data_IF_986893526005
#
_entry.id   IF_986893526005
#
_cell.length_a   1.000
_cell.length_b   1.000
_cell.length_c   1.000
_cell.angle_alpha   90.00
_cell.angle_beta   90.00
_cell.angle_gamma   90.00
#
_symmetry.space_group_name_H-M   'P 1'
#
loop_
_entity.id
_entity.type
_entity.pdbx_description
1 polymer ?
#
# COMPACT_ATOMS: atom_id res chain seq x y z
N UNK A 1 -30.90 31.43 9.14
CA UNK A 1 -30.89 32.54 8.55
C UNK A 1 -29.46 32.91 8.69
N UNK A 2 -28.38 32.56 7.74
CA UNK A 2 -26.94 32.77 7.68
C UNK A 2 -26.86 33.27 5.85
N UNK A 3 -26.14 34.21 5.87
CA UNK A 3 -26.25 34.50 4.35
C UNK A 3 -25.32 33.91 3.70
N UNK A 4 -25.58 33.61 2.84
CA UNK A 4 -24.60 32.77 1.44
C UNK A 4 -24.05 34.27 0.79
N UNK A 5 -22.85 34.48 1.20
CA UNK A 5 -21.63 34.81 0.83
C UNK A 5 -20.92 34.54 -0.20
N UNK A 6 -21.95 34.11 -1.96
CA UNK A 6 -21.14 33.61 -3.36
C UNK A 6 -19.94 34.73 -3.33
N UNK A 7 -18.95 34.54 -3.62
CA UNK A 7 -18.02 35.67 -4.10
C UNK A 7 -17.40 34.98 -4.81
N UNK A 8 -17.61 34.58 -6.49
CA UNK A 8 -17.29 34.28 -7.53
C UNK A 8 -16.47 35.74 -8.31
N UNK A 9 -15.40 35.71 -7.75
CA UNK A 9 -14.78 36.27 -8.81
C UNK A 9 -13.41 35.99 -8.87
N UNK A 10 -13.08 35.98 -10.62
CA UNK A 10 -11.69 35.79 -11.21
C UNK A 10 -10.33 36.65 -9.64
N UNK A 11 -9.69 36.08 -9.40
CA UNK A 11 -8.31 37.17 -8.64
C UNK A 11 -7.71 38.00 -9.61
N UNK A 12 -7.62 39.03 -8.99
CA UNK A 12 -6.52 39.96 -9.82
C UNK A 12 -5.81 39.22 -9.86
N UNK A 13 -4.79 39.94 -10.93
CA UNK A 13 -3.25 39.47 -10.95
C UNK A 13 -2.20 39.95 -9.99
N UNK A 14 -1.84 38.87 -9.39
CA UNK A 14 -1.26 39.06 -8.17
C UNK A 14 -1.60 38.65 -6.57
N UNK A 15 -2.94 38.22 -7.00
CA UNK A 15 -3.86 37.57 -6.13
C UNK A 15 -3.23 35.68 -5.57
N UNK A 16 -3.22 35.56 -4.56
CA UNK A 16 -2.42 34.59 -4.18
C UNK A 16 -3.85 33.99 -3.23
N UNK A 17 -4.24 32.70 -3.19
CA UNK A 17 -4.98 31.89 -2.57
C UNK A 17 -5.06 30.81 -1.97
N UNK A 18 -5.57 29.87 -0.71
CA UNK A 18 -4.84 29.21 -0.20
C UNK A 18 -6.28 28.20 -0.12
N UNK A 19 -6.47 27.19 -0.51
CA UNK A 19 -7.42 25.93 -0.91
C UNK A 19 -6.76 24.91 0.61
N UNK A 20 -7.87 24.68 1.25
CA UNK A 20 -7.26 23.63 2.41
C UNK A 20 -8.73 22.42 2.92
N UNK A 21 -8.23 21.67 2.95
CA UNK A 21 -9.08 20.47 2.99
C UNK A 21 -8.58 20.14 4.48
N UNK A 22 -9.31 20.42 5.62
CA UNK A 22 -8.16 20.15 6.96
C UNK A 22 -8.31 18.54 7.24
N UNK A 23 -9.55 17.86 6.83
CA UNK A 23 -9.23 16.45 6.93
C UNK A 23 -9.93 15.69 6.38
N UNK A 24 -8.98 14.65 5.38
CA UNK A 24 -9.53 13.94 4.52
C UNK A 24 -9.94 12.74 4.96
N UNK A 25 -11.37 12.82 4.58
CA UNK A 25 -12.24 11.22 5.10
C UNK A 25 -11.67 10.34 3.95
N UNK A 26 -12.29 8.97 4.37
CA UNK A 26 -12.34 7.50 3.82
C UNK A 26 -10.51 7.13 3.66
N UNK A 27 -9.87 7.45 4.35
CA UNK A 27 -8.49 7.18 3.83
C UNK A 27 -8.02 6.90 5.58
N UNK A 28 -6.88 5.51 5.66
CA UNK A 28 -6.54 5.60 6.95
C UNK A 28 -5.29 6.55 7.71
N UNK A 29 -5.71 6.50 8.62
CA UNK A 29 -4.70 7.60 9.61
C UNK A 29 -5.42 9.21 9.00
N UNK A 30 -4.87 10.21 9.39
CA UNK A 30 -4.89 11.48 10.08
C UNK A 30 -4.26 12.53 8.73
N UNK A 31 -5.00 13.05 8.04
CA UNK A 31 -3.71 14.07 7.03
C UNK A 31 -4.90 15.03 6.13
N UNK A 32 -4.22 16.01 6.14
CA UNK A 32 -4.90 17.46 5.29
C UNK A 32 -3.82 17.72 4.04
N UNK A 33 -4.96 18.24 3.07
CA UNK A 33 -4.66 18.59 1.55
C UNK A 33 -4.68 20.12 1.98
N UNK A 34 -3.58 21.07 1.30
CA UNK A 34 -3.29 22.37 1.23
C UNK A 34 -2.63 22.56 -0.14
N UNK A 35 -3.79 23.85 -0.91
CA UNK A 35 -3.39 23.74 -1.83
C UNK A 35 -3.34 25.40 -2.18
N UNK A 36 -1.90 26.01 -3.03
CA UNK A 36 -1.46 27.28 -2.94
C UNK A 36 -1.78 27.36 -4.34
N UNK A 37 -2.44 28.73 -4.61
CA UNK A 37 -2.53 29.09 -6.21
C UNK A 37 -2.07 30.64 -6.28
N UNK A 38 -1.34 30.67 -6.79
CA UNK A 38 -0.85 32.26 -7.58
C UNK A 38 -1.51 31.94 -9.58
N UNK A 39 -1.71 33.81 -9.39
CA UNK A 39 -2.37 33.71 -10.51
C UNK A 39 -2.87 33.24 -11.46
N UNK A 40 -4.08 31.62 -11.12
CA UNK A 40 -4.91 31.17 -11.03
C UNK A 40 -4.07 29.23 -11.37
N UNK A 41 -2.99 29.53 -10.90
CA UNK A 41 -2.04 28.42 -11.57
C UNK A 41 -1.63 27.39 -9.79
N UNK A 42 -1.62 26.29 -9.87
CA UNK A 42 -1.59 25.88 -8.45
C UNK A 42 0.29 26.09 -8.70
N UNK A 43 0.70 26.48 -7.20
CA UNK A 43 1.96 26.85 -7.32
C UNK A 43 2.41 25.78 -6.37
N UNK A 44 1.71 25.29 -5.25
CA UNK A 44 2.19 24.24 -4.58
C UNK A 44 0.99 23.47 -4.04
N UNK A 45 1.13 22.23 -4.21
CA UNK A 45 0.22 21.09 -3.82
C UNK A 45 0.71 20.15 -2.56
N UNK A 46 0.23 20.27 -1.57
CA UNK A 46 0.61 19.49 0.03
C UNK A 46 -0.09 18.61 0.35
N UNK A 47 0.32 17.55 0.58
CA UNK A 47 -0.46 16.54 1.29
C UNK A 47 0.26 16.30 2.22
N UNK A 48 -0.28 17.09 3.92
CA UNK A 48 0.08 17.23 5.08
C UNK A 48 -0.10 15.94 6.02
N UNK A 49 0.47 15.16 6.33
CA UNK A 49 0.60 13.95 7.54
C UNK A 49 0.73 14.39 8.91
N UNK A 50 -0.65 14.86 9.51
CA UNK A 50 -0.39 15.49 11.52
C UNK A 50 -0.44 14.17 12.26
N UNK A 51 -0.47 13.13 11.62
CA UNK A 51 -0.50 11.76 12.77
C UNK A 51 0.53 11.37 13.24
N UNK A 52 0.51 11.17 14.63
CA UNK A 52 1.51 11.46 15.35
C UNK A 52 2.53 9.59 15.61
N UNK A 53 4.10 10.09 15.07
CA UNK A 53 5.03 9.01 14.89
C UNK A 53 4.76 8.02 15.80
N UNK A 54 4.83 6.78 15.32
CA UNK A 54 5.02 5.91 16.16
C UNK A 54 6.16 4.89 16.65
N UNK A 55 7.18 5.40 15.96
CA UNK A 55 8.44 4.83 16.30
C UNK A 55 8.84 3.38 15.97
N UNK A 56 8.31 2.92 15.05
CA UNK A 56 8.66 1.31 14.82
C UNK A 56 9.98 1.03 15.09
N UNK A 57 10.72 1.93 14.03
CA UNK A 57 12.15 1.46 14.07
C UNK A 57 12.92 1.71 14.99
N UNK A 58 12.46 2.50 16.18
CA UNK A 58 13.24 2.32 16.82
C UNK A 58 12.91 1.35 17.97
N UNK A 59 11.14 0.65 18.26
CA UNK A 59 11.11 0.01 18.90
C UNK A 59 11.60 -1.45 18.46
N UNK A 60 12.55 -2.26 17.57
CA UNK A 60 12.80 -3.09 16.77
C UNK A 60 14.22 -3.03 17.12
N UNK A 61 15.08 -2.29 17.71
CA UNK A 61 15.99 -2.11 17.96
C UNK A 61 16.12 -3.20 19.23
N UNK A 62 17.24 -4.13 19.10
CA UNK A 62 17.70 -4.91 20.48
C UNK A 62 16.91 -5.80 20.51
N UNK A 63 15.90 -6.15 19.59
CA UNK A 63 15.14 -7.34 19.11
C UNK A 63 15.83 -8.37 18.23
N UNK A 64 15.38 -9.62 18.57
CA UNK A 64 15.81 -10.47 17.19
C UNK A 64 14.42 -11.05 16.45
N UNK A 65 15.23 -11.77 15.11
CA UNK A 65 14.37 -11.44 13.77
C UNK A 65 12.78 -11.92 13.87
N UNK A 66 12.62 -13.03 14.65
CA UNK A 66 11.33 -13.56 14.92
C UNK A 66 10.67 -12.59 15.92
N UNK A 67 10.92 -11.61 16.55
CA UNK A 67 10.49 -10.56 17.27
C UNK A 67 10.24 -9.29 16.56
N UNK A 68 11.23 -8.96 15.51
CA UNK A 68 10.91 -7.83 14.56
C UNK A 68 9.86 -8.73 13.79
N UNK A 69 9.32 -9.45 13.05
CA UNK A 69 8.36 -10.10 12.62
C UNK A 69 7.57 -9.81 13.13
N UNK A 70 7.16 -10.19 14.83
CA UNK A 70 5.93 -10.06 15.34
C UNK A 70 5.68 -8.49 15.48
N UNK A 71 6.66 -7.62 15.92
CA UNK A 71 6.27 -6.15 16.34
C UNK A 71 5.97 -5.01 14.75
N UNK A 72 6.82 -5.72 13.70
CA UNK A 72 6.43 -5.00 12.37
C UNK A 72 4.96 -4.69 12.09
N UNK A 73 4.09 -6.13 12.45
CA UNK A 73 3.09 -6.64 12.16
C UNK A 73 1.68 -5.60 12.55
N UNK A 74 2.29 -4.74 13.52
CA UNK A 74 1.44 -3.83 14.31
C UNK A 74 1.76 -2.38 13.43
N UNK A 75 2.48 -2.44 12.74
CA UNK A 75 2.23 -1.32 12.05
C UNK A 75 0.87 -0.78 11.09
N UNK A 76 0.50 -2.03 11.05
CA UNK A 76 -0.91 -1.86 9.99
C UNK A 76 -1.89 -3.19 10.33
N UNK A 77 -2.76 -2.48 10.78
CA UNK A 77 -3.79 -3.75 10.73
C UNK A 77 -4.73 -4.01 9.10
N UNK A 78 -3.82 -3.58 8.22
CA UNK A 78 -4.77 -4.09 7.16
C UNK A 78 -3.99 -4.56 5.87
N UNK A 79 -2.16 -3.70 6.21
CA UNK A 79 -1.52 -4.93 5.25
C UNK A 79 -0.04 -5.46 6.28
N UNK A 80 -0.31 -6.21 7.74
CA UNK A 80 0.56 -6.78 8.29
C UNK A 80 1.31 -8.28 7.44
N UNK A 81 0.69 -8.47 6.60
CA UNK A 81 1.65 -9.59 6.22
C UNK A 81 2.68 -9.26 5.22
N UNK A 82 2.78 -7.75 4.72
CA UNK A 82 3.36 -7.75 3.68
C UNK A 82 4.58 -7.27 5.11
N UNK A 83 4.93 -6.18 6.00
CA UNK A 83 5.12 -6.32 7.05
C UNK A 83 6.16 -7.45 7.23
N UNK A 84 5.38 -8.43 7.74
CA UNK A 84 5.91 -9.76 8.09
C UNK A 84 6.61 -10.03 7.27
N UNK A 85 6.61 -10.44 5.50
CA UNK A 85 7.70 -11.13 4.76
C UNK A 85 8.15 -9.91 4.65
N UNK A 86 8.22 -8.71 4.23
CA UNK A 86 9.20 -8.09 3.96
C UNK A 86 10.50 -8.06 5.57
N UNK A 87 10.49 -8.05 6.29
CA UNK A 87 11.17 -8.51 7.49
C UNK A 87 11.78 -10.09 7.79
N UNK A 88 11.20 -10.71 6.99
CA UNK A 88 11.06 -12.21 6.92
C UNK A 88 12.44 -12.74 5.54
N UNK A 89 12.25 -11.90 4.69
CA UNK A 89 13.18 -12.61 3.86
C UNK A 89 14.21 -11.69 3.78
N UNK A 90 14.06 -10.47 4.59
CA UNK A 90 15.37 -9.94 5.05
C UNK A 90 16.42 -10.75 6.04
N UNK A 91 15.75 -11.07 6.94
CA UNK A 91 16.67 -12.21 8.04
C UNK A 91 16.83 -13.57 7.17
N UNK A 92 16.40 -13.61 6.19
CA UNK A 92 15.90 -15.21 5.49
C UNK A 92 17.70 -15.01 4.70
N UNK A 93 17.84 -13.66 3.65
CA UNK A 93 18.85 -13.66 2.84
C UNK A 93 20.20 -13.21 3.99
N UNK A 94 19.96 -12.78 5.14
CA UNK A 94 21.53 -12.29 5.98
C UNK A 94 21.62 -13.76 6.36
N UNK A 95 20.84 -14.81 6.42
CA UNK A 95 21.06 -15.91 7.60
C UNK A 95 21.28 -17.17 6.54
N UNK A 96 21.39 -17.04 5.13
CA UNK A 96 21.43 -17.90 4.38
C UNK A 96 20.60 -18.98 4.30
N UNK A 97 19.14 -18.82 4.74
CA UNK A 97 18.04 -19.62 4.53
C UNK A 97 16.92 -19.47 3.85
N UNK A 98 16.57 -21.08 3.17
CA UNK A 98 16.34 -21.44 2.10
C UNK A 98 14.87 -22.55 2.55
N UNK A 99 13.62 -21.41 2.34
CA UNK A 99 12.68 -22.19 2.78
C UNK A 99 12.01 -23.41 1.18
N UNK A 100 11.71 -24.26 1.87
CA UNK A 100 11.09 -25.43 1.12
C UNK A 100 9.56 -25.02 -0.06
N UNK A 101 10.00 -25.60 -1.16
CA UNK A 101 8.75 -25.04 -2.03
C UNK A 101 7.21 -25.08 -1.40
N UNK A 102 6.73 -26.03 -0.61
CA UNK A 102 5.50 -25.84 0.53
C UNK A 102 5.17 -24.39 1.37
N UNK A 103 6.13 -24.34 1.96
CA UNK A 103 6.54 -22.74 3.18
C UNK A 103 6.17 -21.91 2.22
N UNK A 104 6.84 -21.60 0.95
CA UNK A 104 6.91 -20.72 -0.27
C UNK A 104 5.67 -20.36 -0.71
N UNK A 105 5.19 -21.29 -1.24
CA UNK A 105 3.38 -21.48 -1.60
C UNK A 105 2.44 -20.68 -0.31
N UNK A 106 2.56 -21.42 0.78
CA UNK A 106 1.74 -20.81 2.18
C UNK A 106 1.92 -19.32 2.08
N UNK A 107 3.29 -18.90 2.39
CA UNK A 107 3.09 -17.44 1.75
C UNK A 107 2.71 -16.76 0.70
N UNK A 108 2.72 -17.09 -0.69
CA UNK A 108 1.81 -16.43 -1.46
C UNK A 108 0.04 -16.60 -0.90
N UNK A 109 -0.31 -17.55 -0.50
CA UNK A 109 -1.50 -17.86 -0.22
C UNK A 109 -2.06 -17.10 1.29
N UNK A 110 -1.17 -16.95 2.30
CA UNK A 110 -1.51 -15.71 2.82
C UNK A 110 -1.21 -14.23 2.22
N UNK A 111 -0.19 -13.62 1.39
CA UNK A 111 -0.41 -12.78 0.57
C UNK A 111 -1.81 -12.47 0.16
N UNK A 112 -2.27 -13.30 -0.81
CA UNK A 112 -3.91 -13.73 -1.47
C UNK A 112 -4.59 -13.49 -0.58
N UNK A 113 -4.74 -13.41 0.66
CA UNK A 113 -5.79 -13.48 2.20
C UNK A 113 -5.06 -12.19 2.31
N UNK A 114 -4.29 -11.34 2.16
CA UNK A 114 -4.14 -9.71 2.36
C UNK A 114 -4.67 -9.22 1.37
N UNK A 115 -3.98 -9.34 0.19
CA UNK A 115 -4.57 -8.34 -1.24
C UNK A 115 -6.45 -8.83 -1.15
N UNK A 116 -7.29 -10.12 -1.01
CA UNK A 116 -8.86 -10.02 -1.16
C UNK A 116 -9.05 -8.69 -0.01
N UNK A 117 -8.54 -9.00 1.37
CA UNK A 117 -9.52 -8.42 2.61
C UNK A 117 -8.98 -6.63 1.98
N UNK A 118 -7.33 -6.31 1.39
CA UNK A 118 -7.40 -5.25 1.24
C UNK A 118 -7.86 -4.59 -0.08
N UNK A 119 -8.19 -4.91 -0.86
CA UNK A 119 -8.68 -4.26 -1.49
C UNK A 119 -10.39 -4.64 -2.33
N UNK A 120 -10.78 -5.35 -1.40
CA UNK A 120 -12.18 -5.88 -1.29
C UNK A 120 -12.87 -4.05 -0.26
N UNK A 121 -12.15 -3.73 1.44
CA UNK A 121 -12.16 -2.98 1.64
C UNK A 121 -12.30 -1.10 0.77
N UNK A 122 -10.26 -1.17 -0.22
CA UNK A 122 -11.11 -0.04 -0.57
C UNK A 122 -11.94 0.15 -1.77
N UNK A 123 -12.07 -0.80 -2.37
CA UNK A 123 -12.91 -0.69 -3.89
C UNK A 123 -14.47 -0.63 -3.30
N UNK A 124 -14.69 -1.45 -2.30
CA UNK A 124 -16.15 -1.55 -1.57
C UNK A 124 -16.70 -0.14 -0.51
N UNK A 125 -15.74 0.20 0.03
CA UNK A 125 -16.12 0.99 1.23
C UNK A 125 -15.08 2.24 1.03
N UNK A 126 -14.23 2.39 0.68
CA UNK A 126 -13.29 3.72 0.86
C UNK A 126 -13.83 4.41 -0.56
N UNK A 127 -13.93 4.00 -1.68
CA UNK A 127 -13.67 4.53 -2.72
C UNK A 127 -15.30 3.77 -3.38
N UNK A 128 -15.51 3.42 -3.66
CA UNK A 128 -17.31 3.46 -4.16
C UNK A 128 -17.76 4.05 -4.12
N UNK A 129 -18.19 4.65 -2.99
CA UNK A 129 -18.97 6.38 -2.50
C UNK A 129 -18.38 7.06 -3.62
N UNK A 130 -17.49 7.35 -3.69
CA UNK A 130 -17.15 8.71 -4.59
C UNK A 130 -17.84 8.54 -6.37
N UNK A 131 -17.52 7.11 -6.99
CA UNK A 131 -18.21 7.09 -7.87
C UNK A 131 -19.49 7.21 -7.66
N UNK A 132 -20.30 6.70 -6.73
CA UNK A 132 -21.85 6.51 -6.30
C UNK A 132 -22.50 7.72 -6.09
N UNK A 133 -21.94 8.54 -5.70
CA UNK A 133 -23.04 9.92 -5.32
C UNK A 133 -22.56 10.15 -4.11
N UNK A 134 -22.27 8.99 -3.19
CA UNK A 134 -22.51 8.88 -1.32
C UNK A 134 -21.40 9.20 -0.27
N UNK A 135 -21.35 9.78 0.57
CA UNK A 135 -20.72 10.53 1.18
C UNK A 135 -19.97 8.86 2.60
N UNK A 136 -20.21 8.37 2.23
CA UNK A 136 -20.01 7.13 2.76
C UNK A 136 -20.45 5.71 2.52
N UNK A 137 -20.05 4.66 2.49
CA UNK A 137 -20.55 3.19 2.40
C UNK A 137 -21.72 2.92 3.19
N UNK A 138 -22.15 3.63 4.28
CA UNK A 138 -23.22 3.31 5.12
C UNK A 138 -24.41 4.29 4.63
N UNK A 139 -24.45 5.53 3.84
CA UNK A 139 -25.10 5.98 3.37
C UNK A 139 -25.65 5.45 1.61
N UNK A 140 -24.78 4.56 1.03
CA UNK A 140 -24.32 4.16 0.23
C UNK A 140 -25.36 2.50 0.27
N UNK A 141 -25.86 2.00 1.23
CA UNK A 141 -25.94 0.52 1.36
C UNK A 141 -27.44 0.26 1.72
N UNK A 142 -28.23 2.06 1.78
CA UNK A 142 -29.59 1.99 1.25
C UNK A 142 -29.87 1.53 0.26
N UNK A 143 -28.96 1.72 -0.80
CA UNK A 143 -29.37 1.80 -2.18
C UNK A 143 -28.76 0.94 -2.80
N UNK A 144 -27.29 0.45 -2.44
CA UNK A 144 -26.38 -0.41 -3.09
C UNK A 144 -26.31 -1.61 -1.83
N UNK A 145 -27.18 -2.26 -1.45
CA UNK A 145 -27.09 -3.09 -0.62
C UNK A 145 -26.08 -4.49 -1.08
N UNK A 146 -26.47 -4.46 -1.93
CA UNK A 146 -25.88 -5.88 -2.46
C UNK A 146 -24.43 -5.73 -3.38
N UNK A 147 -24.16 -5.14 -3.26
CA UNK A 147 -22.38 -4.56 -3.74
C UNK A 147 -21.56 -3.80 -2.18
N UNK A 148 -22.27 -3.23 -1.29
CA UNK A 148 -22.00 -3.92 0.14
C UNK A 148 -21.88 -5.16 0.21
N UNK A 149 -22.75 -5.36 0.79
CA UNK A 149 -22.91 -6.63 0.77
C UNK A 149 -21.78 -8.31 0.60
N UNK A 150 -21.37 -7.40 -0.94
CA UNK A 150 -20.52 -8.46 -2.22
C UNK A 150 -19.11 -7.85 -1.22
N UNK A 151 -18.54 -6.61 -1.22
CA UNK A 151 -17.53 -6.22 -0.29
C UNK A 151 -17.27 -6.89 0.90
N UNK A 152 -18.59 -7.20 1.64
CA UNK A 152 -18.05 -7.41 2.81
C UNK A 152 -17.63 -9.07 3.13
N UNK A 153 -18.48 -9.67 2.02
CA UNK A 153 -18.05 -11.11 1.91
C UNK A 153 -16.74 -11.44 1.05
N UNK A 154 -15.96 -10.72 0.40
CA UNK A 154 -14.57 -10.61 -0.17
C UNK A 154 -13.96 -10.53 0.98
N UNK A 155 -14.56 -9.15 1.63
CA UNK A 155 -13.56 -9.11 3.17
C UNK A 155 -13.14 -9.68 4.15
N UNK A 156 -14.39 -10.52 4.46
CA UNK A 156 -14.89 -11.58 5.13
C UNK A 156 -13.79 -12.78 4.88
N UNK A 157 -13.78 -13.33 3.85
CA UNK A 157 -13.21 -14.38 3.24
C UNK A 157 -11.18 -13.93 3.45
N UNK A 158 -10.59 -12.88 3.18
CA UNK A 158 -9.63 -12.80 2.87
C UNK A 158 -8.90 -12.78 4.46
N UNK A 159 -10.19 -12.27 5.33
CA UNK A 159 -9.43 -12.38 6.92
C UNK A 159 -9.52 -13.88 7.25
N UNK A 160 -10.71 -14.81 6.68
CA UNK A 160 -10.64 -16.21 7.36
C UNK A 160 -9.40 -16.68 6.67
N UNK A 161 -9.21 -16.68 5.68
CA UNK A 161 -7.45 -17.06 5.17
C UNK A 161 -6.52 -16.90 5.92
N UNK A 162 -5.97 -15.58 5.83
CA UNK A 162 -5.44 -14.94 7.15
C UNK A 162 -5.53 -15.44 8.37
N UNK A 163 -6.27 -15.98 8.96
CA UNK A 163 -6.76 -16.56 10.40
C UNK A 163 -6.28 -17.48 9.93
N UNK A 164 -6.88 -18.75 9.14
CA UNK A 164 -6.32 -20.21 8.87
C UNK A 164 -4.78 -20.03 8.65
N UNK A 165 -3.81 -19.54 8.11
CA UNK A 165 -2.51 -19.46 8.16
C UNK A 165 -1.61 -18.74 9.26
N UNK A 166 -2.24 -17.56 9.35
CA UNK A 166 -1.61 -16.54 10.33
C UNK A 166 -1.93 -16.68 12.00
N UNK A 167 -3.54 -17.84 12.14
CA UNK A 167 -3.85 -17.80 13.66
C UNK A 167 -5.31 -16.62 13.92
N UNK A 168 -4.56 -15.48 13.30
CA UNK A 168 -6.00 -14.60 13.41
C UNK A 168 -6.12 -13.50 12.42
N UNK A 169 -6.58 -12.65 12.10
CA UNK A 169 -7.00 -12.52 10.36
C UNK A 169 -6.26 -10.43 10.90
N UNK A 170 -6.19 -10.09 12.27
CA UNK A 170 -5.32 -8.94 12.32
C UNK A 170 -3.79 -9.13 13.03
N UNK A 171 -2.58 -8.55 12.62
CA UNK A 171 -1.65 -9.37 13.43
C UNK A 171 -1.25 -10.37 13.86
N UNK A 172 -1.15 -11.15 12.76
CA UNK A 172 -0.91 -12.66 12.42
C UNK A 172 0.06 -13.01 13.34
N UNK A 173 0.24 -14.09 13.83
CA UNK A 173 1.28 -14.35 14.74
C UNK A 173 2.22 -15.84 14.19
N UNK A 174 2.03 -16.63 13.28
CA UNK A 174 2.47 -17.74 12.49
C UNK A 174 3.69 -17.59 11.95
N UNK A 175 3.98 -16.43 11.60
CA UNK A 175 4.94 -16.27 10.60
C UNK A 175 6.56 -16.32 11.18
N UNK A 176 7.16 -17.14 11.10
CA UNK A 176 8.66 -16.92 11.63
C UNK A 176 9.49 -16.90 10.63
N UNK A 177 10.88 -16.17 10.80
CA UNK A 177 12.20 -16.94 10.24
C UNK A 177 12.25 -18.49 9.71
N UNK A 178 12.51 -18.72 8.13
CA UNK A 178 12.42 -19.89 8.03
C UNK A 178 11.16 -20.70 7.20
N UNK A 179 10.27 -20.06 7.98
CA UNK A 179 8.84 -20.21 7.83
C UNK A 179 7.67 -19.79 8.44
N UNK A 180 6.89 -20.94 9.06
CA UNK A 180 5.66 -20.99 10.06
C UNK A 180 6.17 -21.52 11.21
N UNK A 181 5.04 -21.20 12.58
CA UNK A 181 4.97 -21.94 13.67
C UNK A 181 4.57 -23.10 13.85
N UNK A 182 3.72 -23.15 12.92
CA UNK A 182 3.06 -24.17 12.37
C UNK A 182 2.27 -24.28 11.16
N UNK A 183 2.38 -25.37 10.20
CA UNK A 183 1.70 -25.58 8.75
C UNK A 183 0.43 -25.37 9.25
N UNK A 184 -0.72 -25.10 8.64
CA UNK A 184 -2.46 -25.32 8.58
C UNK A 184 -2.34 -27.10 8.53
N UNK A 185 -3.35 -27.51 8.62
CA UNK A 185 -3.97 -28.47 8.44
C UNK A 185 -4.67 -27.94 7.48
N UNK A 186 -5.12 -29.43 6.59
CA UNK A 186 -5.52 -29.68 5.29
C UNK A 186 -7.82 -28.93 5.49
N UNK A 187 -7.49 -29.84 6.95
CA UNK A 187 -9.55 -29.12 6.92
C UNK A 187 -9.65 -27.63 7.57
N UNK A 188 -8.33 -26.69 7.65
CA UNK A 188 -8.24 -25.08 8.52
C UNK A 188 -8.57 -24.81 7.12
N UNK A 189 -8.60 -25.16 5.53
CA UNK A 189 -8.44 -24.69 4.55
C UNK A 189 -9.38 -25.32 3.51
N UNK A 190 -10.08 -26.49 3.60
CA UNK A 190 -11.20 -26.72 2.97
C UNK A 190 -12.07 -25.90 2.98
N UNK A 191 -12.50 -25.12 4.11
CA UNK A 191 -13.17 -24.52 4.45
C UNK A 191 -13.33 -23.04 4.25
N UNK A 192 -11.73 -22.46 3.55
CA UNK A 192 -12.31 -21.18 3.20
C UNK A 192 -12.05 -21.72 1.37
N UNK A 193 -11.61 -23.39 0.85
CA UNK A 193 -11.68 -23.17 -0.30
C UNK A 193 -12.86 -23.43 -0.92
N UNK A 194 -14.08 -23.69 0.01
CA UNK A 194 -15.64 -24.17 -0.48
C UNK A 194 -15.91 -22.62 -0.88
N UNK A 195 -15.74 -21.72 -0.27
CA UNK A 195 -15.81 -20.01 -0.75
C UNK A 195 -15.43 -19.38 -1.91
N UNK A 196 -14.14 -20.07 -2.45
CA UNK A 196 -13.68 -19.48 -3.34
C UNK A 196 -13.65 -19.28 -4.76
N UNK A 197 -14.40 -20.27 -5.09
CA UNK A 197 -14.92 -20.18 -6.58
C UNK A 197 -16.34 -19.04 -6.73
N UNK A 198 -17.35 -19.22 -5.48
CA UNK A 198 -17.89 -17.65 -5.46
C UNK A 198 -17.39 -16.36 -5.48
N UNK A 199 -16.10 -16.69 -4.61
CA UNK A 199 -15.39 -15.34 -4.70
C UNK A 199 -14.93 -14.66 -5.91
N UNK A 200 -14.25 -15.72 -6.78
CA UNK A 200 -13.88 -15.67 -7.93
C UNK A 200 -14.88 -14.77 -9.37
N UNK A 201 -16.10 -15.64 -8.77
CA UNK A 201 -17.45 -14.99 -9.80
C UNK A 201 -17.68 -13.38 -9.22
N UNK A 202 -17.65 -13.07 -7.70
CA UNK A 202 -17.78 -12.04 -7.33
C UNK A 202 -16.60 -11.07 -7.95
N UNK A 203 -15.33 -11.43 -7.58
CA UNK A 203 -14.84 -10.49 -7.83
C UNK A 203 -14.43 -10.36 -9.54
N UNK A 204 -14.73 -10.81 -10.17
CA UNK A 204 -14.59 -11.16 -11.96
C UNK A 204 -15.70 -9.93 -12.20
N UNK A 205 -17.10 -9.64 -11.21
CA UNK A 205 -18.35 -8.93 -11.44
C UNK A 205 -17.97 -7.25 -10.53
N UNK A 206 -16.78 -7.89 -9.77
CA UNK A 206 -16.30 -6.29 -9.22
C UNK A 206 -15.39 -5.49 -10.45
N UNK A 207 -14.54 -6.55 -11.15
CA UNK A 207 -13.95 -5.90 -13.07
C UNK A 207 -14.58 -5.21 -13.40
N UNK A 208 -16.26 -6.06 -13.92
CA UNK A 208 -16.73 -5.18 -14.69
C UNK A 208 -17.68 -4.06 -14.13
N UNK A 209 -17.95 -4.32 -12.60
CA UNK A 209 -18.77 -3.21 -12.19
C UNK A 209 -17.90 -1.77 -12.24
N UNK A 210 -16.30 -2.30 -11.38
CA UNK A 210 -15.68 -0.67 -11.47
C UNK A 210 -15.26 -0.04 -13.01
N UNK A 211 -14.41 -1.09 -13.92
CA UNK A 211 -14.59 -0.72 -15.57
C UNK A 211 -15.80 0.22 -16.18
N UNK A 212 -16.96 -0.14 -15.56
CA UNK A 212 -18.46 0.77 -16.29
C UNK A 212 -18.34 2.22 -16.00
N UNK A 213 -17.42 2.53 -14.50
CA UNK A 213 -17.36 3.52 -13.38
C UNK A 213 -16.98 5.05 -14.42
N UNK A 214 -17.04 5.93 -14.56
CA UNK A 214 -16.74 7.12 -15.36
C UNK A 214 -16.12 8.21 -14.29
N UNK A 215 -14.81 7.75 -14.01
CA UNK A 215 -14.00 8.70 -13.17
C UNK A 215 -13.87 10.74 -13.88
N UNK A 216 -13.32 11.10 -13.12
CA UNK A 216 -12.17 12.12 -13.30
C UNK A 216 -11.83 11.84 -14.55
N UNK A 217 -11.34 12.74 -15.44
CA UNK A 217 -10.30 12.50 -16.32
C UNK A 217 -8.99 13.86 -15.81
N UNK A 218 -7.68 12.54 -15.90
CA UNK A 218 -6.44 13.06 -15.57
C UNK A 218 -5.63 12.33 -16.76
N UNK A 219 -4.72 13.12 -17.17
CA UNK A 219 -3.63 12.46 -18.42
C UNK A 219 -2.08 12.69 -17.52
N UNK A 220 -1.96 11.86 -16.48
CA UNK A 220 -0.49 12.50 -15.99
C UNK A 220 -0.02 11.13 -15.92
N UNK A 221 0.79 10.81 -16.56
CA UNK A 221 1.96 9.69 -16.65
C UNK A 221 3.38 9.90 -15.51
N UNK A 222 3.55 9.09 -14.46
CA UNK A 222 4.53 9.26 -13.65
C UNK A 222 5.53 8.14 -14.00
N UNK A 223 6.80 8.24 -13.58
CA UNK A 223 7.23 7.20 -13.36
C UNK A 223 6.65 6.13 -12.43
N UNK A 224 6.75 4.63 -13.08
CA UNK A 224 6.10 3.56 -12.49
C UNK A 224 6.99 2.77 -11.84
N UNK A 225 6.91 1.96 -10.50
CA UNK A 225 8.23 1.12 -9.66
C UNK A 225 7.46 0.25 -9.04
N UNK A 226 7.64 -0.75 -9.49
CA UNK A 226 7.05 -1.96 -9.00
C UNK A 226 8.38 -3.44 -8.53
N UNK A 227 8.24 -4.22 -7.80
CA UNK A 227 8.86 -5.60 -8.35
C UNK A 227 8.38 -6.39 -9.41
N UNK A 228 9.44 -7.15 -10.29
CA UNK A 228 9.14 -8.11 -10.81
C UNK A 228 9.86 -9.03 -10.98
N UNK A 229 8.52 -10.24 -11.30
CA UNK A 229 9.68 -11.97 -11.29
C UNK A 229 9.28 -12.52 -12.23
N UNK A 230 9.89 -13.32 -12.91
CA UNK A 230 10.30 -14.23 -13.89
C UNK A 230 8.96 -14.72 -14.16
N UNK A 231 8.73 -15.20 -13.57
CA UNK A 231 7.46 -16.55 -13.81
C UNK A 231 6.22 -16.61 -12.62
N UNK A 232 6.12 -15.47 -12.21
CA UNK A 232 5.13 -15.34 -11.25
C UNK A 232 4.56 -13.49 -11.14
N UNK A 233 2.97 -13.37 -10.71
CA UNK A 233 2.88 -11.84 -10.26
C UNK A 233 3.77 -11.64 -9.16
N UNK A 234 4.31 -10.52 -8.92
CA UNK A 234 5.02 -10.20 -7.66
C UNK A 234 4.40 -9.55 -5.96
N UNK A 235 4.38 -10.64 -5.61
CA UNK A 235 4.16 -10.87 -4.25
C UNK A 235 5.79 -9.91 -2.96
N UNK A 236 6.16 -11.31 -3.12
CA UNK A 236 7.00 -11.24 -1.54
C UNK A 236 8.43 -11.77 -2.84
N UNK A 237 9.09 -11.56 -4.05
CA UNK A 237 9.84 -12.04 -4.37
C UNK A 237 9.71 -11.40 -5.76
N UNK A 238 11.27 -10.67 -6.62
CA UNK A 238 11.71 -10.34 -7.51
C UNK A 238 12.42 -9.21 -7.40
N UNK A 239 13.06 -8.60 -8.88
CA UNK A 239 13.80 -7.62 -8.83
C UNK A 239 12.79 -6.23 -8.74
N UNK A 240 13.57 -5.36 -8.16
CA UNK A 240 12.92 -3.42 -8.45
C UNK A 240 13.01 -3.06 -9.33
N UNK A 241 12.10 -2.87 -10.51
CA UNK A 241 11.78 -2.15 -11.90
C UNK A 241 11.54 -1.40 -12.01
N UNK A 242 11.68 -0.40 -12.89
CA UNK A 242 10.50 0.85 -13.14
C UNK A 242 10.55 0.69 -14.78
N UNK A 243 9.86 2.19 -15.52
CA UNK A 243 9.26 2.48 -16.85
C UNK A 243 10.55 3.21 -16.85
N UNK A 244 11.43 3.92 -16.01
CA UNK A 244 12.73 4.31 -16.47
C UNK A 244 13.89 3.65 -16.56
N UNK A 245 13.94 2.50 -16.42
CA UNK A 245 14.98 1.41 -16.46
C UNK A 245 15.93 1.22 -15.47
N UNK A 246 15.28 1.81 -14.11
CA UNK A 246 16.20 1.05 -13.14
C UNK A 246 15.17 -0.42 -12.53
N UNK A 247 16.37 -1.62 -12.26
CA UNK A 247 16.95 -2.51 -12.21
C UNK A 247 17.83 -3.55 -11.23
N UNK A 248 16.80 -3.49 -9.85
CA UNK A 248 17.68 -3.67 -8.86
C UNK A 248 17.21 -5.02 -8.38
N UNK A 249 18.68 -5.66 -7.27
CA UNK A 249 17.86 -6.55 -5.97
C UNK A 249 16.83 -6.50 -4.89
N UNK A 250 15.97 -6.70 -4.20
CA UNK A 250 15.53 -6.29 -3.97
C UNK A 250 15.80 -5.76 -2.21
N UNK A 251 17.89 -6.31 -1.90
CA UNK A 251 17.54 -5.53 -1.19
C UNK A 251 18.16 -4.60 -1.03
N UNK A 252 18.23 -3.76 -2.75
CA UNK A 252 19.16 -2.88 -2.76
C UNK A 252 18.79 -1.42 -3.15
N UNK A 253 17.08 -1.26 -2.42
CA UNK A 253 16.55 -0.02 -2.94
C UNK A 253 17.00 1.35 -2.68
N UNK A 254 18.11 1.06 -1.90
CA UNK A 254 18.89 3.24 -1.44
C UNK A 254 19.83 3.06 -3.03
N UNK A 255 20.03 1.97 -3.45
CA UNK A 255 20.69 2.74 -4.60
C UNK A 255 20.15 3.93 -5.55
N UNK A 256 18.93 3.55 -5.99
CA UNK A 256 18.35 4.25 -6.70
C UNK A 256 17.46 5.51 -5.57
N UNK A 257 16.69 5.11 -4.55
CA UNK A 257 15.91 5.79 -3.61
C UNK A 257 16.64 6.25 -2.11
N UNK A 258 15.67 7.39 -2.21
CA UNK A 258 16.18 8.24 -0.75
C UNK A 258 14.53 8.83 -0.14
N UNK A 259 14.99 8.58 1.32
CA UNK A 259 13.90 9.21 2.29
C UNK A 259 14.52 10.33 2.70
N UNK A 260 13.28 11.79 2.40
CA UNK A 260 13.69 13.06 2.97
C UNK A 260 12.79 13.55 3.63
N UNK A 261 13.08 13.94 4.75
CA UNK A 261 11.81 15.32 5.39
C UNK A 261 11.05 16.49 5.03
N UNK A 262 9.97 16.56 4.86
CA UNK A 262 9.09 17.79 4.31
C UNK A 262 8.56 18.37 5.09
N UNK A 263 8.58 19.48 5.21
CA UNK A 263 8.50 20.69 6.62
C UNK A 263 7.16 20.41 6.73
N UNK A 264 6.31 20.49 7.76
CA UNK A 264 4.75 20.21 8.32
C UNK A 264 4.51 19.25 8.08
N UNK A 265 5.12 18.17 7.76
CA UNK A 265 4.63 16.60 7.38
C UNK A 265 5.21 15.46 8.49
N UNK A 266 4.65 14.96 9.33
CA UNK A 266 5.34 13.86 10.67
C UNK A 266 5.39 12.39 9.34
N UNK A 267 5.19 12.37 8.48
CA UNK A 267 5.70 11.67 7.11
C UNK A 267 7.13 11.62 6.60
N UNK A 268 7.86 10.97 6.41
CA UNK A 268 9.26 11.20 5.61
C UNK A 268 8.57 11.22 4.02
N UNK A 269 8.56 11.75 2.79
CA UNK A 269 8.91 11.45 1.42
C UNK A 269 10.10 10.27 1.34
N UNK A 270 9.65 9.98 -0.18
CA UNK A 270 10.60 9.06 -1.25
C UNK A 270 10.91 9.53 -2.04
N UNK A 271 11.65 9.55 -2.58
CA UNK A 271 12.38 9.97 -3.93
C UNK A 271 12.91 9.28 -4.67
N UNK A 272 13.42 9.65 -6.11
CA UNK A 272 14.69 8.86 -7.26
C UNK A 272 16.04 9.38 -6.37
N UNK A 273 16.71 9.29 -6.27
CA UNK A 273 18.09 9.82 -6.05
C UNK A 273 18.54 11.25 -7.13
N UNK A 274 18.01 10.78 -8.33
CA UNK A 274 17.62 12.18 -9.41
C UNK A 274 17.09 13.13 -8.80
N UNK A 275 16.29 13.11 -7.95
CA UNK A 275 15.26 14.11 -7.11
C UNK A 275 13.75 13.52 -8.12
N UNK A 276 13.53 12.45 -8.73
CA UNK A 276 11.93 12.36 -9.08
C UNK A 276 10.98 11.78 -8.26
N UNK A 277 9.87 12.34 -8.23
CA UNK A 277 9.00 11.26 -8.00
C UNK A 277 8.72 10.16 -8.40
N UNK A 278 7.70 9.47 -7.94
CA UNK A 278 7.59 7.76 -8.58
C UNK A 278 6.22 7.19 -8.18
N UNK A 279 5.47 6.52 -8.81
CA UNK A 279 4.22 6.06 -8.19
C UNK A 279 4.26 4.54 -8.47
N UNK A 280 4.24 4.10 -6.91
CA UNK A 280 3.85 2.29 -6.71
C UNK A 280 2.56 1.60 -6.84
N UNK A 281 2.24 0.89 -6.43
CA UNK A 281 1.18 -0.05 -6.18
C UNK A 281 0.32 -0.63 -7.37
N UNK A 282 -1.34 -1.20 -7.26
CA UNK A 282 -1.26 -1.44 -8.45
C UNK A 282 -1.33 -1.25 -10.25
N UNK A 283 -0.93 0.53 -9.98
CA UNK A 283 -1.04 0.59 -11.47
C UNK A 283 -0.10 0.46 -12.15
N UNK A 284 1.10 0.71 -10.96
CA UNK A 284 2.71 0.18 -11.24
C UNK A 284 2.52 -1.29 -11.12
N UNK A 285 2.43 -2.01 -10.58
CA UNK A 285 2.36 -3.52 -10.95
C UNK A 285 1.20 -4.19 -12.27
N UNK A 286 0.25 -3.38 -12.29
CA UNK A 286 -0.44 -4.04 -13.82
C UNK A 286 0.26 -3.39 -15.14
N UNK A 287 0.88 -2.25 -14.78
CA UNK A 287 1.74 -1.89 -16.56
C UNK A 287 3.01 -2.74 -16.48
N UNK A 288 3.84 -2.74 -15.04
CA UNK A 288 4.42 -3.52 -15.28
C UNK A 288 4.82 -4.79 -14.97
N UNK A 289 3.90 -5.83 -15.22
CA UNK A 289 3.56 -7.04 -14.83
C UNK A 289 2.45 -7.45 -15.34
N UNK A 290 1.71 -6.92 -16.32
CA UNK A 290 -0.18 -7.77 -16.75
C UNK A 290 0.51 -8.72 -17.36
N UNK A 291 1.77 -9.40 -17.68
CA UNK A 291 1.75 -10.30 -18.17
C UNK A 291 2.40 -11.87 -17.38
N UNK A 292 2.40 -11.58 -16.27
CA UNK A 292 2.63 -12.38 -15.02
C UNK A 292 1.02 -13.00 -13.96
N UNK A 293 -0.04 -11.55 -14.38
CA UNK A 293 -1.15 -11.92 -13.60
C UNK A 293 -1.75 -13.26 -14.01
N UNK A 294 -2.56 -13.70 -13.12
CA UNK A 294 -2.96 -14.83 -13.08
C UNK A 294 -4.30 -15.16 -14.80
N UNK A 295 -4.50 -16.28 -15.46
CA UNK A 295 -4.87 -15.95 -16.74
C UNK A 295 -6.58 -15.23 -16.65
N UNK A 296 -7.37 -16.07 -15.60
CA UNK A 296 -8.55 -15.01 -15.18
C UNK A 296 -8.84 -13.51 -14.71
N UNK A 297 -7.37 -13.05 -14.92
CA UNK A 297 -7.24 -11.52 -14.32
C UNK A 297 -6.70 -10.93 -15.53
N UNK A 298 -5.57 -12.23 -15.93
CA UNK A 298 -5.31 -10.61 -17.39
C UNK A 298 -6.68 -10.66 -18.26
N UNK A 299 -7.68 -12.03 -18.44
CA UNK A 299 -8.65 -12.07 -19.05
C UNK A 299 -9.56 -11.00 -19.16
N UNK A 300 -10.07 -10.67 -17.58
CA UNK A 300 -10.82 -9.73 -17.24
C UNK A 300 -9.96 -8.23 -17.61
N UNK A 301 -8.92 -8.09 -17.41
CA UNK A 301 -8.23 -6.93 -17.88
C UNK A 301 -8.42 -6.59 -18.84
N UNK A 302 -8.29 -7.27 -20.12
CA UNK A 302 -8.09 -7.27 -21.67
C UNK A 302 -9.92 -6.89 -21.35
N UNK A 303 -10.42 -7.26 -21.05
CA UNK A 303 -12.05 -7.08 -21.37
C UNK A 303 -12.52 -5.92 -21.25
N UNK A 304 -11.47 -5.24 -20.56
CA UNK A 304 -11.64 -3.93 -19.76
C UNK A 304 -11.62 -2.62 -20.70
N UNK A 305 -10.68 -3.03 -21.64
CA UNK A 305 -9.98 -1.86 -22.97
C UNK A 305 -9.23 -1.05 -21.91
N UNK A 306 -9.42 -0.79 -20.67
CA UNK A 306 -8.72 0.12 -19.92
C UNK A 306 -6.99 0.36 -19.46
N UNK A 307 -6.31 -0.63 -20.34
CA UNK A 307 -5.03 -0.68 -19.69
C UNK A 307 -4.25 0.53 -20.08
N UNK A 308 -4.49 1.13 -21.10
CA UNK A 308 -3.63 2.50 -21.78
C UNK A 308 -4.21 3.56 -20.39
N UNK A 309 -5.75 3.69 -19.52
CA UNK A 309 -6.26 4.32 -19.07
C UNK A 309 -5.25 4.65 -17.82
N UNK A 310 -5.62 3.04 -17.35
CA UNK A 310 -4.68 3.37 -15.80
C UNK A 310 -3.36 3.38 -15.90
N UNK A 311 -2.63 3.58 -17.05
CA UNK A 311 -1.41 4.25 -16.84
C UNK A 311 -1.25 5.57 -16.64
N UNK A 312 -2.21 6.29 -17.49
CA UNK A 312 -2.40 7.69 -17.39
C UNK A 312 -2.90 8.32 -16.08
N UNK A 313 -4.02 7.72 -15.88
CA UNK A 313 -5.32 8.43 -15.03
C UNK A 313 -5.41 7.37 -13.46
N UNK A 314 -4.84 7.69 -12.37
CA UNK A 314 -4.77 7.43 -11.16
C UNK A 314 -6.04 6.92 -10.69
N UNK A 315 -7.28 7.67 -11.32
CA UNK A 315 -8.26 7.52 -10.28
C UNK A 315 -9.20 5.83 -11.31
N UNK A 316 -8.27 5.45 -12.42
CA UNK A 316 -8.21 3.72 -13.10
C UNK A 316 -7.63 3.15 -12.15
N UNK A 317 -6.62 3.43 -10.98
CA UNK A 317 -6.47 2.35 -9.94
C UNK A 317 -7.49 1.41 -8.98
N UNK A 318 -8.75 2.06 -9.05
CA UNK A 318 -9.55 1.18 -8.56
C UNK A 318 -9.96 0.08 -9.76
N UNK A 319 -9.61 -0.17 -10.76
CA UNK A 319 -10.07 -1.26 -11.87
C UNK A 319 -8.57 -1.96 -11.72
N UNK A 320 -7.53 -1.39 -11.39
CA UNK A 320 -6.12 -2.36 -11.42
C UNK A 320 -5.94 -3.15 -9.74
N UNK A 321 -6.70 -2.70 -8.72
CA UNK A 321 -7.38 -3.18 -7.92
C UNK A 321 -8.26 -4.50 -7.94
N UNK A 322 -9.39 -4.33 -8.51
CA UNK A 322 -10.56 -5.02 -9.09
C UNK A 322 -9.87 -6.08 -9.59
N UNK A 323 -8.78 -5.91 -10.56
CA UNK A 323 -8.15 -7.22 -11.75
C UNK A 323 -7.34 -7.68 -10.64
N UNK A 324 -6.47 -7.37 -9.21
CA UNK A 324 -5.23 -7.74 -8.53
C UNK A 324 -6.30 -8.53 -7.41
N UNK A 325 -7.61 -8.17 -6.86
CA UNK A 325 -8.83 -8.82 -6.28
C UNK A 325 -9.16 -10.41 -7.11
N UNK A 326 -9.27 -9.96 -7.90
CA UNK A 326 -9.23 -11.41 -8.87
C UNK A 326 -8.55 -12.38 -9.25
N UNK A 327 -7.22 -11.41 -9.31
CA UNK A 327 -5.87 -13.07 -9.38
C UNK A 327 -5.59 -13.26 -8.06
N UNK A 328 -5.86 -12.76 -7.22
CA UNK A 328 -6.21 -13.32 -5.84
C UNK A 328 -6.80 -14.32 -4.84
N UNK A 329 -8.19 -14.04 -5.62
CA UNK A 329 -8.72 -15.04 -5.23
C UNK A 329 -8.71 -16.30 -6.28
N UNK A 330 -8.22 -16.05 -7.49
CA UNK A 330 -8.03 -17.31 -8.27
C UNK A 330 -6.83 -18.26 -7.84
N UNK A 331 -5.75 -17.23 -7.68
CA UNK A 331 -4.30 -18.05 -6.96
C UNK A 331 -4.47 -18.39 -5.84
N UNK A 332 -5.44 -18.28 -4.49
CA UNK A 332 -5.76 -19.10 -3.59
C UNK A 332 -6.56 -20.25 -3.65
N UNK A 333 -7.11 -20.28 -4.48
CA UNK A 333 -8.26 -21.37 -5.03
C UNK A 333 -6.91 -22.34 -5.33
N UNK A 334 -6.46 -22.02 -6.32
CA UNK A 334 -5.46 -23.49 -6.84
C UNK A 334 -4.26 -23.42 -5.97
N UNK A 335 -3.69 -22.66 -5.34
CA UNK A 335 -2.71 -22.72 -4.60
C UNK A 335 -3.58 -23.86 -2.94
N UNK A 336 -4.56 -23.85 -2.96
CA UNK A 336 -4.90 -24.89 -1.76
C UNK A 336 -5.36 -26.11 -2.32
N UNK A 337 -6.27 -25.67 -3.91
CA UNK A 337 -6.44 -27.22 -4.69
C UNK A 337 -4.94 -27.65 -4.55
N UNK A 338 -3.56 -27.48 -4.41
CA UNK A 338 -2.19 -27.74 -4.94
C UNK A 338 -1.92 -28.21 -3.35
N UNK A 339 -2.44 -27.98 -2.25
CA UNK A 339 -1.77 -27.65 -0.55
C UNK A 339 -1.59 -29.36 -0.34
N UNK A 340 0.29 -29.46 0.28
CA UNK A 340 0.70 -30.07 0.51
C UNK A 340 1.47 -29.91 1.93
N UNK A 341 1.24 -30.32 3.21
CA UNK A 341 1.67 -29.51 4.48
C UNK A 341 3.45 -29.79 4.59
N UNK A 342 4.13 -29.24 4.58
CA UNK A 342 5.25 -29.53 4.64
C UNK A 342 5.64 -30.13 5.65
N UNK A 343 6.55 -31.01 5.18
CA UNK A 343 7.01 -32.08 6.64
C UNK A 343 7.74 -31.33 7.83
N UNK A 344 8.21 -30.13 7.50
CA UNK A 344 8.55 -29.35 8.51
C UNK A 344 8.24 -27.57 7.95
N UNK A 345 7.74 -27.12 9.20
CA UNK A 345 6.69 -25.81 8.76
C UNK A 345 8.02 -24.72 8.56
N UNK A 346 8.58 -25.31 9.92
CA UNK A 346 10.41 -24.26 9.47
C UNK A 346 11.36 -24.44 9.26
N UNK A 347 12.43 -23.91 8.46
CA UNK A 347 13.34 -24.32 8.06
C UNK A 347 14.31 -23.70 9.27
N UNK A 348 15.32 -24.53 10.17
CA UNK A 348 16.47 -24.49 10.90
C UNK A 348 17.64 -22.61 10.76
N UNK A 349 17.91 -22.23 11.69
CA UNK A 349 18.56 -21.00 11.22
C UNK A 349 19.87 -20.93 12.11
N UNK A 350 20.61 -19.75 12.02
CA UNK A 350 21.64 -19.41 13.08
C UNK A 350 22.10 -17.89 12.64
N UNK A 351 21.96 -16.84 13.77
CA UNK A 351 22.01 -15.89 13.77
C UNK A 351 23.49 -15.47 13.14
N UNK A 352 23.54 -14.26 12.08
CA UNK A 352 24.68 -13.92 11.85
C UNK A 352 24.76 -12.19 11.47
N UNK A 353 26.14 -11.40 12.14
CA UNK A 353 25.69 -10.31 11.94
C UNK A 353 25.95 -9.81 10.33
N UNK A 354 25.47 -8.63 9.86
CA UNK A 354 24.98 -7.91 8.99
C UNK A 354 24.20 -6.91 8.40
N UNK A 355 23.97 -7.24 6.90
CA UNK A 355 22.68 -5.84 6.90
C UNK A 355 21.76 -7.23 6.04
N UNK A 356 20.45 -7.02 7.16
CA UNK A 356 19.47 -7.43 6.29
C UNK A 356 18.37 -6.64 5.52
N UNK A 357 18.16 -6.66 3.94
CA UNK A 357 17.49 -5.70 2.94
C UNK A 357 16.62 -6.26 2.58
N UNK A 358 15.34 -6.22 2.18
CA UNK A 358 14.55 -6.72 1.53
C UNK A 358 13.49 -5.65 0.61
N UNK A 359 13.28 -6.07 -0.30
CA UNK A 359 11.51 -5.37 -0.75
C UNK A 359 10.63 -6.36 -1.33
N UNK A 360 9.23 -5.55 -0.56
CA UNK A 360 7.91 -6.79 -0.97
C UNK A 360 7.06 -5.91 -1.19
N UNK A 361 6.02 -6.67 -2.45
CA UNK A 361 4.71 -5.89 -2.48
C UNK A 361 3.51 -5.87 -1.31
N UNK A 362 3.53 -4.44 -0.83
CA UNK A 362 2.39 -4.46 0.00
C UNK A 362 0.84 -4.21 -0.85
N UNK A 363 -0.28 -4.31 -0.64
CA UNK A 363 -1.30 -4.21 -1.47
C UNK A 363 -1.22 -2.50 -2.06
N UNK A 364 -0.49 -1.75 -1.12
CA UNK A 364 -0.68 -0.32 -1.53
C UNK A 364 0.80 -0.18 -2.37
N UNK A 365 1.69 -0.89 -2.63
CA UNK A 365 2.85 -0.65 -3.55
C UNK A 365 4.35 -1.36 -2.60
N UNK A 366 5.24 -1.23 -3.28
CA UNK A 366 6.52 -2.01 -2.96
C UNK A 366 6.73 -1.29 -1.43
N UNK A 367 7.26 -1.98 -0.45
CA UNK A 367 7.73 -1.86 0.93
C UNK A 367 9.04 -2.59 1.10
N UNK A 368 9.95 -1.56 1.32
CA UNK A 368 11.48 -2.18 2.28
C UNK A 368 11.39 -1.87 3.65
N UNK A 369 11.83 -2.36 3.86
CA UNK A 369 12.89 -2.80 5.29
C UNK A 369 14.74 -3.36 5.37
N UNK A 370 15.53 -2.40 5.93
CA UNK A 370 16.67 -2.59 6.02
C UNK A 370 17.11 -2.84 8.05
N UNK A 371 17.78 -3.56 7.86
CA UNK A 371 18.15 -3.65 9.42
C UNK A 371 19.76 -3.99 9.61
N UNK A 372 20.46 -3.31 10.41
CA UNK A 372 22.02 -4.11 11.07
C UNK A 372 21.23 -4.45 11.76
N UNK A 373 22.53 -6.05 11.94
CA UNK A 373 22.24 -6.69 12.95
C UNK A 373 23.48 -7.28 13.47
N UNK A 374 23.62 -7.31 14.72
CA UNK A 374 24.90 -8.05 15.50
C UNK A 374 25.17 -9.19 15.31
N UNK A 375 26.67 -9.59 15.74
CA UNK A 375 26.77 -10.74 15.76
C UNK A 375 25.75 -11.74 16.96
N UNK A 376 25.47 -11.36 18.01
CA UNK A 376 24.09 -12.31 18.81
C UNK A 376 22.89 -12.39 17.85
N UNK A 377 22.68 -11.76 16.91
CA UNK A 377 21.39 -11.25 16.10
C UNK A 377 20.34 -10.33 16.37
N UNK A 378 20.75 -9.63 17.16
CA UNK A 378 20.13 -8.78 17.63
C UNK A 378 19.70 -7.10 16.57
N UNK A 379 18.79 -6.76 16.02
CA UNK A 379 18.86 -5.34 15.32
C UNK A 379 19.53 -4.24 16.29
N UNK A 380 20.42 -3.62 15.30
CA UNK A 380 21.08 -2.18 16.05
C UNK A 380 20.31 -1.16 15.80
N UNK A 381 20.07 -1.06 14.11
CA UNK A 381 19.45 -0.18 13.41
C UNK A 381 18.42 -1.02 12.64
N UNK A 382 17.28 0.41 12.14
CA UNK A 382 15.89 -0.31 11.07
C UNK A 382 15.46 0.96 10.78
N UNK A 383 15.33 0.38 9.16
CA UNK A 383 14.80 1.40 8.09
C UNK A 383 13.91 1.01 7.45
N UNK A 384 12.79 1.22 7.67
CA UNK A 384 11.68 0.76 7.34
C UNK A 384 10.29 1.97 6.36
N UNK A 385 10.43 1.55 5.15
CA UNK A 385 10.15 2.91 3.69
C UNK A 385 9.09 1.79 3.32
N UNK A 386 7.52 2.60 3.71
CA UNK A 386 6.18 2.11 3.46
C UNK A 386 5.43 2.84 1.83
N UNK A 387 4.71 1.95 1.39
CA UNK A 387 4.29 2.51 0.03
C UNK A 387 3.99 3.97 -0.25
N UNK A 388 3.39 4.09 1.65
CA UNK A 388 2.95 5.37 1.11
C UNK A 388 3.49 6.67 1.30
N UNK A 389 4.28 6.62 1.95
CA UNK A 389 5.50 7.71 2.22
C UNK A 389 6.46 7.56 0.81
N UNK A 390 6.39 6.86 -0.18
CA UNK A 390 6.93 6.64 -1.65
C UNK A 390 5.90 7.19 -1.81
N UNK A 391 4.99 7.19 -2.06
CA UNK A 391 3.74 7.77 -3.31
C UNK A 391 3.56 9.04 -2.94
N UNK A 392 3.73 9.82 -1.89
CA UNK A 392 3.58 11.25 -1.15
C UNK A 392 3.99 12.08 -2.04
N UNK A 393 5.20 11.99 -2.69
CA UNK A 393 5.30 12.93 -4.07
C UNK A 393 4.53 13.17 -5.37
N UNK A 394 4.31 11.69 -5.48
CA UNK A 394 3.63 11.52 -6.45
C UNK A 394 2.42 11.66 -6.70
N UNK A 395 1.53 11.83 -5.30
CA UNK A 395 0.11 12.33 -5.16
C UNK A 395 0.08 13.66 -5.01
N UNK A 396 1.03 14.41 -4.35
CA UNK A 396 1.17 16.20 -4.36
C UNK A 396 1.65 16.34 -6.31
N UNK A 397 2.50 15.93 -6.88
CA UNK A 397 2.56 15.78 -8.52
C UNK A 397 0.82 15.68 -9.23
N UNK A 398 -0.04 14.51 -9.16
CA UNK A 398 -1.07 14.35 -9.35
C UNK A 398 -2.26 15.31 -9.17
N UNK A 399 -2.39 15.88 -7.80
CA UNK A 399 -2.49 17.04 -7.12
C UNK A 399 -2.24 18.06 -7.74
N UNK A 400 -1.44 18.31 -8.46
CA UNK A 400 -0.97 19.81 -8.87
C UNK A 400 -1.38 19.94 -10.39
N UNK A 401 -1.44 18.39 -10.83
CA UNK A 401 -1.83 18.67 -12.24
C UNK A 401 -2.99 18.27 -12.69
N UNK A 402 -4.20 18.11 -10.99
CA UNK A 402 -5.77 17.89 -11.46
C UNK A 402 -6.47 19.36 -10.76
N UNK A 403 -5.85 20.32 -10.02
CA UNK A 403 -6.29 20.64 -9.59
C UNK A 403 -6.70 21.73 -10.50
N UNK A 404 -5.80 22.28 -11.47
CA UNK A 404 -6.59 23.26 -12.18
C UNK A 404 -8.40 22.73 -12.93
N UNK A 405 -8.01 21.77 -12.70
CA UNK A 405 -9.66 21.22 -13.65
C UNK A 405 -10.59 21.40 -12.65
N UNK A 406 -10.60 21.84 -11.05
CA UNK A 406 -11.58 21.93 -9.84
C UNK A 406 -11.48 23.01 -9.47
N UNK A 407 -10.59 24.22 -9.78
CA UNK A 407 -10.54 25.44 -8.98
C UNK A 407 -11.24 26.44 -8.89
N UNK A 408 -12.48 26.19 -10.45
CA UNK A 408 -13.78 26.86 -10.81
C UNK A 408 -15.07 26.27 -10.18
N UNK A 409 -14.93 25.17 -9.57
CA UNK A 409 -16.08 24.72 -9.03
C UNK A 409 -16.29 24.74 -7.99
N UNK A 410 -17.66 25.06 -7.27
CA UNK A 410 -17.97 25.40 -5.71
C UNK A 410 -17.06 24.76 -4.58
N UNK A 411 -16.54 25.09 -3.90
CA UNK A 411 -15.62 24.55 -2.93
C UNK A 411 -15.80 23.40 -2.44
N UNK A 412 -17.31 22.93 -1.76
CA UNK A 412 -17.55 21.29 -1.86
C UNK A 412 -17.39 20.52 -2.53
N UNK A 413 -17.69 20.72 -3.95
CA UNK A 413 -17.47 20.19 -5.12
C UNK A 413 -15.47 20.36 -5.54
N UNK A 414 -15.04 20.81 -5.27
CA UNK A 414 -13.30 20.70 -5.34
C UNK A 414 -12.72 19.42 -4.54
N UNK A 415 -13.50 20.04 -2.94
CA UNK A 415 -12.98 19.28 -2.50
C UNK A 415 -13.18 17.54 -2.29
N UNK A 416 -14.83 17.68 -2.63
CA UNK A 416 -14.64 16.27 -2.98
C UNK A 416 -13.70 15.33 -3.79
N UNK A 417 -13.57 16.13 -5.05
CA UNK A 417 -13.03 15.92 -6.28
C UNK A 417 -11.63 15.49 -5.87
N UNK A 418 -10.65 16.14 -4.97
CA UNK A 418 -9.49 16.27 -4.73
C UNK A 418 -9.26 15.09 -3.70
N UNK A 419 -10.26 15.07 -2.70
CA UNK A 419 -9.98 13.74 -2.25
C UNK A 419 -10.04 12.54 -2.53
N UNK A 420 -10.96 12.70 -3.60
CA UNK A 420 -11.12 11.18 -4.68
C UNK A 420 -9.95 10.88 -5.23
N UNK A 421 -8.94 11.60 -5.63
CA UNK A 421 -8.09 11.53 -6.15
C UNK A 421 -7.00 11.08 -5.35
N UNK A 422 -6.89 11.66 -4.09
CA UNK A 422 -6.00 11.21 -3.01
C UNK A 422 -6.40 9.58 -2.64
N UNK A 423 -7.64 9.40 -2.75
CA UNK A 423 -8.28 8.21 -1.67
C UNK A 423 -8.17 7.20 -3.41
N UNK A 424 -7.83 7.39 -4.84
CA UNK A 424 -7.66 6.67 -5.51
C UNK A 424 -6.15 5.82 -5.42
N UNK A 425 -5.22 6.91 -4.62
CA UNK A 425 -3.72 5.79 -4.19
C UNK A 425 -3.89 5.06 -3.12
N UNK A 426 -4.79 5.00 -2.27
CA UNK A 426 -5.14 4.10 -1.16
C UNK A 426 -4.45 4.38 0.13
N UNK A 427 -4.09 5.67 0.96
CA UNK A 427 -3.47 5.83 1.37
C UNK A 427 -3.11 5.23 2.76
N UNK A 428 -2.31 4.67 3.19
CA UNK A 428 -2.06 4.15 4.59
C UNK A 428 -1.28 4.99 5.54
N UNK A 429 -1.53 6.42 6.17
CA UNK A 429 -0.83 7.63 6.58
C UNK A 429 -0.57 6.81 7.69
N UNK A 430 -1.05 6.17 9.05
CA UNK A 430 -0.54 4.82 9.63
C UNK A 430 0.31 4.94 9.85
N UNK A 431 0.59 3.94 8.32
CA UNK A 431 2.32 3.26 7.45
C UNK A 431 3.13 4.44 7.75
N UNK A 432 3.05 5.25 7.41
CA UNK A 432 4.22 6.10 6.58
C UNK A 432 4.49 7.39 8.38
N UNK A 433 4.25 7.61 9.43
CA UNK A 433 4.29 7.75 10.60
C UNK A 433 5.08 6.83 11.64
N UNK A 434 6.54 5.95 11.24
CA UNK A 434 6.64 5.19 11.83
C UNK A 434 8.44 5.29 12.78
N UNK A 435 8.89 6.29 11.64
CA UNK A 435 10.46 7.05 12.09
C UNK A 435 10.07 7.63 13.51
N UNK A 436 11.54 8.10 13.84
CA UNK A 436 12.11 8.73 15.13
C UNK A 436 13.28 9.88 14.09
N UNK A 437 13.70 10.76 13.85
CA UNK A 437 14.54 11.15 13.75
C UNK A 437 14.45 12.82 15.00
N UNK A 438 15.09 12.46 16.50
CA UNK A 438 15.03 13.50 17.41
C UNK A 438 16.21 13.71 17.79
N UNK A 439 16.61 15.12 17.50
CA UNK A 439 17.92 16.37 17.07
C UNK A 439 17.43 17.21 18.83
N UNK A 440 18.23 16.48 19.41
CA UNK A 440 18.40 17.37 20.58
C UNK A 440 19.30 18.18 20.22
N UNK A 441 19.12 19.60 20.14
CA UNK A 441 19.79 21.05 20.03
C UNK A 441 19.31 21.36 21.46
N UNK A 442 21.12 21.44 22.29
CA UNK A 442 21.79 21.53 23.18
C UNK A 442 21.46 22.90 23.58
N UNK A 443 20.58 23.53 24.46
CA UNK A 443 20.48 24.93 25.29
C UNK A 443 22.20 25.15 25.32
N UNK A 444 22.49 25.96 25.06
CA UNK A 444 23.96 26.61 24.94
C UNK A 444 24.41 27.46 26.49
N UNK A 445 23.81 26.18 27.11
CA UNK A 445 24.69 26.62 28.87
C UNK A 445 26.31 26.20 28.64
N UNK A 446 27.26 27.42 28.12
CA UNK A 446 28.21 27.62 29.04
C UNK A 446 28.76 27.30 30.23
N UNK A 447 29.13 25.73 30.69
CA UNK A 447 29.39 25.55 32.11
C UNK A 447 30.67 26.98 32.12
N UNK A 448 30.43 27.79 32.64
CA UNK A 448 31.07 28.72 33.37
C UNK A 448 31.86 28.15 34.27
N UNK A 449 33.43 27.81 33.98
CA UNK A 449 34.41 26.94 35.13
C UNK A 449 34.61 28.37 36.04
N UNK A 450 34.29 27.42 37.29
CA UNK A 450 34.28 28.52 39.02
C UNK A 450 34.99 27.27 39.64
#
# INVERSE_FOLDING_TARGET
MHGADGISTAPAPGAESEFKVGYITRVEGEGSLVLRVQDGQVAEARLKIFEAPRYFERLVVGRTGDEVIDIVARICGICPIAYQMTATHAFEDLYGVEVVPAVRALRRLLYCGEYIQSHALHVYMLHAPDFLGYPSVLAMAGDHRPVVEQGLSLKRLGNRLISALGGRPVHPVSVRVGGFSRAPRRADLDGVRADLDEAVEMARATVALVAAWDPPQLDHAQPLVALRHPNEYPYNDGRIVSTDGIDLAPGDWSEAFEEHHVEGSNALHARTRDGRAYLLGPTARIVLDADRLHPIAAQALEATGLAGEIRTNVHRSIVARAVELLGACAEARDLIDGYRAPATPRAPWTPRAGVAAWSTEAPRGLLHHRYEVDDDGHVTSAQIVPPTSQNQEAIEADLAAFAPSVLDLPHAEATHRLEMLIRAYDPCISCATHFLDLRIVGDGREEGTG
#
